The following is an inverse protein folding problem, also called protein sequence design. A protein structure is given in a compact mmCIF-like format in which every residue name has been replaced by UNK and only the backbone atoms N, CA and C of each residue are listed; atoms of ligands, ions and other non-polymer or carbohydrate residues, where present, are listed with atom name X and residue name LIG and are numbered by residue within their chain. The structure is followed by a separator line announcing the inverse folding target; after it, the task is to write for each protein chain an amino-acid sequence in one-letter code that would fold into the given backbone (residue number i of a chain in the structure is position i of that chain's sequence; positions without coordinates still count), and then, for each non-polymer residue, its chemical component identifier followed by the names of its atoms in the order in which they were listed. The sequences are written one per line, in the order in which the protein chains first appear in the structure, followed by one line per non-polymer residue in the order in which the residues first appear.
data_IF_801390672757
#
_entry.id   IF_801390672757
#
_cell.length_a   1.000
_cell.length_b   1.000
_cell.length_c   1.000
_cell.angle_alpha   90.00
_cell.angle_beta   90.00
_cell.angle_gamma   90.00
#
_symmetry.space_group_name_H-M   'P 1'
#
loop_
_entity.id
_entity.type
_entity.pdbx_description
1 polymer ?
#
# COMPACT_ATOMS: atom_id res chain seq x y z
N UNK A 1 0.36 18.45 13.22
CA UNK A 1 1.95 17.98 12.34
C UNK A 1 2.26 16.66 12.34
N UNK A 2 2.84 16.28 13.65
CA UNK A 2 3.80 14.91 13.70
C UNK A 2 2.61 13.76 13.44
N UNK A 3 1.39 13.93 13.75
CA UNK A 3 0.42 12.88 13.40
C UNK A 3 0.14 12.51 12.13
N UNK A 4 0.24 13.62 10.93
CA UNK A 4 -0.53 13.56 9.80
C UNK A 4 0.97 12.99 8.86
N UNK A 5 2.27 13.10 9.59
CA UNK A 5 3.60 13.03 9.22
C UNK A 5 3.46 11.32 9.47
N UNK A 6 3.61 10.85 10.71
CA UNK A 6 3.37 9.12 10.88
C UNK A 6 2.19 8.46 10.06
N UNK A 7 1.16 9.28 10.11
CA UNK A 7 -0.06 8.69 9.18
C UNK A 7 0.42 8.80 7.35
N UNK A 8 1.29 9.43 6.86
CA UNK A 8 1.88 9.49 6.15
C UNK A 8 2.84 8.36 5.53
N UNK A 9 3.18 7.96 6.82
CA UNK A 9 4.80 7.17 6.60
C UNK A 9 4.02 5.64 7.18
N UNK A 10 2.69 5.54 7.80
CA UNK A 10 2.35 4.42 7.62
C UNK A 10 1.24 3.67 6.16
N UNK A 11 1.20 5.13 5.11
CA UNK A 11 0.89 4.74 4.09
C UNK A 11 1.57 4.34 3.36
N UNK A 12 2.94 4.75 3.35
CA UNK A 12 3.86 4.75 2.06
C UNK A 12 4.52 3.17 2.58
N UNK A 13 4.61 2.68 4.11
CA UNK A 13 5.14 1.31 4.47
C UNK A 13 3.98 0.31 3.74
N UNK A 14 2.65 0.55 3.90
CA UNK A 14 1.69 -0.55 3.53
C UNK A 14 1.71 -0.47 1.73
N UNK A 15 1.85 0.86 1.19
CA UNK A 15 1.79 0.92 -0.46
C UNK A 15 3.23 -0.11 -0.65
N UNK A 16 4.34 -0.15 0.20
CA UNK A 16 5.93 -0.48 -0.02
C UNK A 16 5.74 -2.33 -0.16
N UNK A 17 5.07 -2.58 1.25
CA UNK A 17 4.76 -3.68 1.66
C UNK A 17 4.05 -5.13 0.64
N UNK A 18 3.24 -4.48 -0.33
CA UNK A 18 1.79 -4.82 -1.36
C UNK A 18 3.08 -4.81 -2.91
N UNK A 19 3.53 -3.86 -2.90
CA UNK A 19 4.95 -3.99 -4.34
C UNK A 19 5.54 -4.71 -4.07
N UNK A 20 6.46 -4.79 -2.97
CA UNK A 20 7.70 -5.89 -2.89
C UNK A 20 7.14 -7.19 -2.97
N UNK A 21 5.69 -7.58 -2.38
CA UNK A 21 5.05 -9.01 -2.51
C UNK A 21 4.91 -9.25 -3.99
N UNK A 22 4.61 -8.13 -4.40
CA UNK A 22 4.21 -8.46 -6.10
C UNK A 22 5.29 -8.66 -7.25
N UNK A 23 6.67 -7.95 -6.67
CA UNK A 23 8.01 -7.87 -7.05
C UNK A 23 8.45 -9.81 -6.96
N UNK A 24 8.20 -10.46 -6.15
CA UNK A 24 8.62 -11.84 -5.37
C UNK A 24 7.44 -12.83 -6.20
N UNK A 25 6.79 -12.43 -6.45
CA UNK A 25 5.55 -13.25 -7.38
C UNK A 25 5.48 -13.08 -8.55
N UNK A 26 6.01 -11.92 -8.92
CA UNK A 26 5.73 -11.62 -10.81
C UNK A 26 7.48 -11.13 -10.51
N UNK A 27 8.52 -12.60 -10.74
CA UNK A 27 9.52 -12.29 -10.94
C UNK A 27 10.22 -12.23 -12.83
N UNK A 28 8.92 -12.18 -13.33
CA UNK A 28 9.23 -11.97 -14.86
C UNK A 28 8.60 -10.43 -15.04
N UNK A 29 8.94 -9.38 -14.28
CA UNK A 29 9.15 -8.16 -14.74
C UNK A 29 9.49 -8.25 -16.25
N UNK A 30 8.45 -7.64 -17.54
CA UNK A 30 8.61 -7.38 -18.84
C UNK A 30 9.84 -6.81 -18.79
N UNK A 31 10.77 -7.50 -19.61
CA UNK A 31 11.97 -6.25 -20.14
C UNK A 31 11.83 -4.98 -20.67
N UNK A 32 10.75 -4.65 -21.10
CA UNK A 32 9.91 -3.12 -20.93
C UNK A 32 9.77 -2.01 -19.81
N UNK A 33 9.58 -3.18 -18.89
CA UNK A 33 9.71 -1.51 -17.53
C UNK A 33 8.15 -1.03 -16.90
N UNK A 34 7.47 -2.06 -17.95
CA UNK A 34 5.93 -1.95 -18.01
C UNK A 34 5.10 -2.95 -17.73
N UNK A 35 4.32 -3.03 -16.75
CA UNK A 35 3.47 -4.22 -16.75
C UNK A 35 2.26 -3.92 -17.22
N UNK A 36 1.84 -4.75 -17.95
CA UNK A 36 -0.04 -5.01 -18.51
C UNK A 36 -0.57 -4.10 -17.71
N UNK A 37 -1.73 -3.77 -18.23
CA UNK A 37 -2.59 -2.64 -17.81
C UNK A 37 -3.46 -3.20 -16.48
N UNK A 38 -3.89 -4.59 -16.75
CA UNK A 38 -4.64 -5.33 -15.72
C UNK A 38 -3.64 -5.46 -14.69
N UNK A 39 -2.59 -6.03 -14.85
CA UNK A 39 -1.32 -6.34 -13.64
C UNK A 39 -1.50 -5.05 -12.85
N UNK A 40 -1.28 -4.10 -13.43
CA UNK A 40 -0.88 -2.47 -12.86
C UNK A 40 -2.30 -2.00 -12.23
N UNK A 41 -3.00 -2.18 -12.82
CA UNK A 41 -4.77 -2.06 -12.50
C UNK A 41 -5.17 -3.24 -10.98
N UNK A 42 -4.85 -4.74 -10.95
CA UNK A 42 -5.00 -5.07 -10.23
C UNK A 42 -3.89 -4.94 -8.91
N UNK A 43 -3.18 -4.62 -9.46
CA UNK A 43 -1.77 -4.01 -8.09
C UNK A 43 -2.23 -2.30 -7.46
N UNK A 44 -2.50 -1.91 -8.36
CA UNK A 44 -2.98 -0.47 -7.55
C UNK A 44 -4.36 -0.45 -6.64
N UNK A 45 -5.15 -1.20 -6.91
CA UNK A 45 -6.21 -1.79 -6.10
C UNK A 45 -6.21 -2.51 -4.77
N UNK A 46 -4.84 -3.31 -4.87
CA UNK A 46 -4.50 -3.85 -3.95
C UNK A 46 -3.62 -2.99 -2.84
N UNK A 47 -2.71 -2.10 -3.92
CA UNK A 47 -2.33 -1.11 -2.60
C UNK A 47 -3.59 0.08 -2.11
N UNK A 48 -4.24 0.44 -2.82
CA UNK A 48 -5.21 1.51 -2.51
C UNK A 48 -5.96 0.73 -1.29
N UNK A 49 -6.43 -0.26 -1.22
CA UNK A 49 -7.30 -1.32 -0.05
C UNK A 49 -5.67 -1.51 1.13
N UNK A 50 -5.15 -1.74 1.01
CA UNK A 50 -3.88 -1.80 1.74
C UNK A 50 -3.89 -0.26 2.40
N UNK A 51 -3.60 0.49 1.55
CA UNK A 51 -3.14 2.08 2.16
C UNK A 51 -4.34 2.80 3.28
N UNK A 52 -5.84 2.43 2.38
CA UNK A 52 -7.19 2.42 3.16
C UNK A 52 -7.13 1.67 5.00
N UNK A 53 -6.90 0.23 4.78
CA UNK A 53 -6.86 -0.74 5.76
C UNK A 53 -6.15 -0.02 7.26
N UNK A 54 -4.67 0.73 6.45
CA UNK A 54 -3.40 1.10 7.03
C UNK A 54 -4.05 2.37 7.84
N UNK A 55 -4.80 3.32 7.13
CA UNK A 55 -5.87 4.44 7.41
C UNK A 55 -6.32 4.06 9.12
N UNK A 56 -7.91 3.21 8.56
CA UNK A 56 -8.27 2.98 9.25
C UNK A 56 -7.89 2.58 11.01
N UNK A 57 -6.86 1.62 10.89
CA UNK A 57 -6.05 1.22 12.46
C UNK A 57 -5.50 2.25 12.67
N UNK A 58 -4.79 3.32 12.16
CA UNK A 58 -4.60 4.53 12.73
C UNK A 58 -5.60 5.75 13.28
N UNK A 59 -6.91 5.83 12.36
CA UNK A 59 -7.70 6.06 13.07
C UNK A 59 -8.70 5.25 14.28
N UNK A 60 -8.92 4.00 14.47
CA UNK A 60 -9.58 2.96 15.38
C UNK A 60 -8.47 3.51 16.59
N UNK A 61 -6.92 3.75 16.75
CA UNK A 61 -5.96 3.85 17.81
C UNK A 61 -5.90 5.37 18.05
N UNK A 62 -5.99 6.09 17.26
CA UNK A 62 -6.44 7.69 17.77
C UNK A 62 -7.97 8.05 18.31
N UNK A 63 -9.14 6.97 18.46
CA UNK A 63 -9.94 7.41 19.18
C UNK A 63 -10.49 6.59 20.15
N UNK A 64 -9.05 5.80 20.55
CA UNK A 64 -9.42 4.69 21.97
C UNK A 64 -10.52 4.17 22.25
N UNK A 65 -10.30 3.18 23.30
CA UNK A 65 -11.84 2.48 23.92
C UNK A 65 -11.98 3.72 25.15
N UNK A 66 -13.41 4.04 24.89
CA UNK A 66 -14.19 4.75 26.44
C UNK A 66 -13.94 3.75 27.38
#
# INVERSE_FOLDING_TARGET
MQQAQASREDRIRAAAAVIAQQTLTDRQLPLNGRLPHDVARALAERVVDAVIAADERVRRHASGPA
#
